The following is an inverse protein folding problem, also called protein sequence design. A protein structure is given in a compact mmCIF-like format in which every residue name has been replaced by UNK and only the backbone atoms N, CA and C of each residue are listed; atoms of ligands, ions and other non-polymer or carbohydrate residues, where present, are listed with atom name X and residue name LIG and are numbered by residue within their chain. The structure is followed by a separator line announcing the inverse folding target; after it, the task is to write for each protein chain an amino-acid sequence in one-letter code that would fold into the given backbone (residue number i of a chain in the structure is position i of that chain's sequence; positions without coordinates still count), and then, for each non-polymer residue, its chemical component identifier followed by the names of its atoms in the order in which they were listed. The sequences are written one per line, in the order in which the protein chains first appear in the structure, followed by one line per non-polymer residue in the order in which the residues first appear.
data_IF_544957159202
#
_entry.id   IF_544957159202
#
_cell.length_a   1.000
_cell.length_b   1.000
_cell.length_c   1.000
_cell.angle_alpha   90.00
_cell.angle_beta   90.00
_cell.angle_gamma   90.00
#
_symmetry.space_group_name_H-M   'P 1'
#
loop_
_entity.id
_entity.type
_entity.pdbx_description
1 polymer ?
#
# COMPACT_ATOMS: atom_id res chain seq x y z
N UNK A 1 7.58 -8.42 3.40
CA UNK A 1 8.23 -7.54 1.62
C UNK A 1 7.45 -6.99 0.66
N UNK A 2 8.23 -6.66 -0.06
CA UNK A 2 7.76 -6.08 -1.20
C UNK A 2 8.32 -5.90 -2.39
N UNK A 3 7.46 -6.38 -3.69
CA UNK A 3 7.89 -5.82 -4.62
C UNK A 3 6.66 -5.32 -5.77
N UNK A 4 7.34 -5.11 -7.29
CA UNK A 4 6.75 -5.02 -8.40
C UNK A 4 7.10 -6.77 -9.20
N UNK A 5 7.96 -7.14 -9.01
CA UNK A 5 8.00 -8.77 -9.54
C UNK A 5 7.10 -9.45 -8.73
N UNK A 6 6.06 -9.58 -8.90
CA UNK A 6 4.78 -10.57 -8.01
C UNK A 6 5.57 -11.72 -8.19
N UNK A 7 6.30 -12.49 -9.21
CA UNK A 7 6.40 -13.40 -8.96
C UNK A 7 7.58 -13.98 -7.99
N UNK A 8 8.39 -13.07 -7.59
CA UNK A 8 9.36 -13.25 -6.27
C UNK A 8 8.53 -12.93 -4.96
N UNK A 9 7.26 -12.43 -4.92
CA UNK A 9 6.22 -12.01 -3.59
C UNK A 9 6.19 -13.33 -3.74
N UNK A 10 4.81 -14.21 -4.81
CA UNK A 10 4.33 -15.32 -4.58
C UNK A 10 6.00 -17.02 -4.33
N UNK A 11 6.72 -16.59 -4.72
CA UNK A 11 7.89 -17.76 -4.70
C UNK A 11 8.50 -17.62 -3.08
N UNK A 12 8.80 -16.69 -2.66
CA UNK A 12 9.10 -16.35 -1.31
C UNK A 12 7.99 -16.63 -0.30
N UNK A 13 6.65 -16.50 -0.64
CA UNK A 13 5.39 -16.56 -0.15
C UNK A 13 5.54 -18.52 0.27
N UNK A 14 5.85 -19.38 -0.97
CA UNK A 14 5.92 -20.72 -0.93
C UNK A 14 6.83 -21.25 0.08
N UNK A 15 8.21 -20.36 -0.21
CA UNK A 15 9.20 -21.07 0.72
C UNK A 15 9.02 -20.53 2.25
N UNK A 16 8.18 -19.47 2.32
CA UNK A 16 8.62 -18.73 3.88
C UNK A 16 6.81 -17.84 4.18
N UNK A 17 5.48 -19.37 4.49
CA UNK A 17 4.20 -18.78 4.42
C UNK A 17 4.17 -17.60 5.73
N UNK A 18 4.30 -17.79 6.73
CA UNK A 18 4.22 -17.12 7.55
C UNK A 18 4.74 -15.62 7.05
N UNK A 19 5.75 -15.05 6.34
CA UNK A 19 6.39 -13.82 5.72
C UNK A 19 5.18 -12.72 5.70
N UNK A 20 5.14 -11.61 6.19
CA UNK A 20 4.19 -10.63 5.39
C UNK A 20 4.65 -10.16 4.55
N UNK A 21 3.63 -10.21 3.49
CA UNK A 21 3.91 -9.86 1.61
C UNK A 21 2.76 -9.12 1.25
N UNK A 22 3.71 -8.40 0.60
CA UNK A 22 2.62 -6.92 -0.45
C UNK A 22 3.27 -6.82 -1.96
N UNK A 23 2.26 -6.59 -2.90
CA UNK A 23 2.70 -6.15 -4.14
C UNK A 23 2.66 -4.66 -4.16
N UNK A 24 3.46 -4.32 -5.11
CA UNK A 24 3.87 -2.71 -5.71
C UNK A 24 3.58 -2.85 -7.19
N UNK A 25 2.41 -1.41 -7.35
CA UNK A 25 2.14 -1.15 -8.63
C UNK A 25 1.66 0.17 -8.61
N UNK A 26 2.02 0.28 -10.06
CA UNK A 26 1.74 1.82 -10.48
C UNK A 26 0.76 1.70 -11.34
N UNK A 27 -0.31 1.34 -11.09
CA UNK A 27 -1.19 1.41 -12.33
C UNK A 27 -3.05 1.16 -11.24
N UNK A 28 -3.52 1.82 -11.08
CA UNK A 28 -5.01 1.34 -11.07
C UNK A 28 -5.65 0.16 -11.31
N UNK A 29 -5.88 -1.03 -10.93
CA UNK A 29 -5.79 -2.16 -11.41
C UNK A 29 -7.53 -2.38 -11.27
N UNK A 30 -8.20 -2.69 -12.45
CA UNK A 30 -9.29 -3.12 -12.45
C UNK A 30 -9.89 -4.12 -11.64
N UNK A 31 -9.04 -4.62 -11.46
CA UNK A 31 -9.40 -6.26 -10.20
C UNK A 31 -8.13 -6.18 -9.18
N UNK A 32 -7.93 -5.00 -8.32
CA UNK A 32 -6.99 -4.95 -7.48
C UNK A 32 -6.30 -6.00 -6.81
N UNK A 33 -7.40 -6.81 -5.97
CA UNK A 33 -7.62 -7.72 -5.02
C UNK A 33 -7.10 -8.98 -5.85
N UNK A 34 -7.28 -9.23 -7.26
CA UNK A 34 -6.47 -10.35 -7.98
C UNK A 34 -4.98 -10.10 -7.72
N UNK A 35 -3.80 -9.40 -8.12
CA UNK A 35 -2.76 -9.17 -8.25
C UNK A 35 -2.42 -9.79 -6.62
N UNK A 36 -3.48 -9.57 -5.43
CA UNK A 36 -2.83 -9.85 -4.30
C UNK A 36 -3.14 -11.30 -3.96
N UNK A 37 -4.05 -12.02 -4.42
CA UNK A 37 -4.59 -13.28 -4.31
C UNK A 37 -3.30 -14.09 -5.63
N UNK A 38 -2.79 -13.94 -6.93
CA UNK A 38 -2.31 -14.59 -7.41
C UNK A 38 -0.45 -14.48 -6.62
N UNK A 39 -0.08 -13.56 -5.69
CA UNK A 39 0.84 -13.06 -5.25
C UNK A 39 1.11 -14.13 -3.86
N UNK A 40 -0.46 -14.27 -3.20
CA UNK A 40 -0.63 -14.80 -1.92
C UNK A 40 -0.13 -13.33 -1.17
N UNK A 41 -0.40 -12.40 -1.21
CA UNK A 41 0.17 -11.54 -0.57
C UNK A 41 -1.37 -10.61 0.00
N UNK A 42 -1.30 -9.89 1.45
CA UNK A 42 -2.32 -9.02 1.84
C UNK A 42 -2.02 -7.55 2.42
N UNK A 43 -0.87 -6.96 1.38
CA UNK A 43 -0.63 -5.84 1.38
C UNK A 43 -0.55 -4.81 -0.02
N UNK A 44 -1.06 -3.76 -0.16
CA UNK A 44 -0.99 -3.29 -1.86
C UNK A 44 -0.19 -1.93 -1.68
N UNK A 45 0.43 -1.79 -1.92
CA UNK A 45 1.74 -0.56 -2.17
C UNK A 45 1.71 0.03 -3.27
N UNK A 46 0.54 1.24 -3.47
CA UNK A 46 0.20 1.95 -4.33
C UNK A 46 1.30 2.87 -4.76
N UNK A 47 0.92 3.33 -6.19
CA UNK A 47 1.53 4.38 -6.05
C UNK A 47 0.70 6.14 -5.75
N UNK A 48 1.16 6.23 -5.33
CA UNK A 48 0.61 7.91 -4.50
C UNK A 48 -0.51 8.67 -5.51
N UNK A 49 -0.45 8.54 -6.95
CA UNK A 49 -1.71 8.92 -7.89
C UNK A 49 -2.73 7.88 -8.26
N UNK A 50 -2.35 6.76 -7.62
CA UNK A 50 -3.45 5.34 -8.34
C UNK A 50 -3.88 5.10 -7.44
N UNK A 51 -4.68 6.40 -6.48
CA UNK A 51 -5.36 5.91 -4.87
C UNK A 51 -6.78 6.35 -4.58
N UNK A 52 -7.25 5.73 -4.61
CA UNK A 52 -8.91 6.81 -3.55
C UNK A 52 -9.64 6.44 -3.13
N UNK A 53 -10.59 6.63 -2.24
CA UNK A 53 -11.19 6.37 -1.29
C UNK A 53 -11.85 4.72 -1.70
N UNK A 54 -11.92 4.37 -2.84
CA UNK A 54 -12.79 3.43 -3.24
C UNK A 54 -11.98 2.24 -3.56
N UNK A 55 -10.22 2.40 -3.90
CA UNK A 55 -9.26 1.35 -3.62
C UNK A 55 -9.12 1.20 -1.83
N UNK A 56 -9.14 2.23 -1.42
CA UNK A 56 -8.81 1.89 0.26
C UNK A 56 -10.33 0.96 0.68
N UNK A 57 -10.87 1.35 0.62
CA UNK A 57 -12.51 0.67 1.28
C UNK A 57 -12.53 -0.87 0.56
N UNK A 58 -11.98 -1.18 -0.73
CA UNK A 58 -11.92 -2.56 -0.94
C UNK A 58 -10.99 -3.29 -0.64
N UNK A 59 -9.89 -2.53 -0.56
CA UNK A 59 -8.48 -3.41 0.25
C UNK A 59 -8.81 -3.50 1.60
N UNK A 60 -9.67 -2.82 2.65
CA UNK A 60 -10.01 -2.59 3.93
C UNK A 60 -11.23 -3.58 3.72
N UNK A 61 -12.11 -4.10 3.17
CA UNK A 61 -13.06 -4.56 2.78
C UNK A 61 -12.91 -6.51 3.02
N UNK A 62 -11.78 -6.67 1.94
CA UNK A 62 -11.27 -7.67 1.72
C UNK A 62 -10.40 -8.54 3.05
N UNK A 63 -10.01 -7.42 3.74
CA UNK A 63 -8.98 -7.73 5.17
C UNK A 63 -7.58 -7.66 4.69
N UNK A 64 -7.25 -6.52 3.54
CA UNK A 64 -6.11 -6.23 3.07
C UNK A 64 -5.74 -4.98 4.07
N UNK A 65 -4.78 -4.36 3.40
CA UNK A 65 -4.27 -3.27 3.91
C UNK A 65 -3.40 -2.28 2.85
N UNK A 66 -3.29 -1.19 2.31
CA UNK A 66 -2.89 -0.34 1.32
C UNK A 66 -1.77 0.48 2.44
N UNK A 67 -0.33 0.62 1.45
CA UNK A 67 0.19 1.44 1.70
C UNK A 67 0.77 2.05 0.23
N UNK A 68 1.06 3.85 0.80
CA UNK A 68 1.45 4.67 -0.69
C UNK A 68 2.86 5.22 -0.39
N UNK A 69 3.28 5.01 -1.56
CA UNK A 69 4.56 5.86 -2.19
C UNK A 69 4.86 6.37 -3.18
N UNK A 70 5.84 7.37 -3.47
CA UNK A 70 6.72 8.19 -2.56
C UNK A 70 6.23 9.11 -2.32
N UNK A 71 5.50 9.62 -1.17
CA UNK A 71 5.21 10.18 -0.58
C UNK A 71 5.51 11.27 0.35
N UNK A 72 6.11 12.18 -0.42
CA UNK A 72 7.06 13.83 -0.38
C UNK A 72 6.69 14.97 0.39
N UNK A 73 5.41 15.15 -0.05
CA UNK A 73 4.67 16.58 0.09
C UNK A 73 3.63 16.62 1.08
N UNK A 74 3.84 17.35 2.05
CA UNK A 74 2.90 17.17 3.86
C UNK A 74 1.44 17.68 3.02
N UNK A 75 1.29 18.03 1.98
CA UNK A 75 -0.74 18.27 1.48
C UNK A 75 -1.02 16.81 1.26
N UNK A 76 -0.20 16.34 0.27
CA UNK A 76 -0.45 14.89 -0.37
C UNK A 76 -0.24 13.77 1.03
N UNK A 77 0.23 13.67 1.96
CA UNK A 77 0.23 13.02 2.91
C UNK A 77 -0.87 13.20 3.70
N UNK A 78 -1.75 14.53 4.05
CA UNK A 78 -2.78 14.81 4.55
C UNK A 78 -3.60 14.11 3.74
N UNK A 79 -3.76 13.80 2.50
CA UNK A 79 -4.70 14.07 1.71
C UNK A 79 -4.94 12.48 2.00
N UNK A 80 -4.16 11.69 1.69
CA UNK A 80 -3.96 10.25 1.87
C UNK A 80 -4.30 9.71 3.00
N UNK A 81 -3.95 10.47 4.48
CA UNK A 81 -4.26 9.75 5.62
C UNK A 81 -5.45 10.02 5.71
N UNK A 82 -6.66 11.61 5.27
CA UNK A 82 -7.33 11.49 4.91
C UNK A 82 -8.29 10.44 3.90
N UNK A 83 -7.76 9.75 3.29
CA UNK A 83 -8.32 8.37 2.59
C UNK A 83 -8.10 7.15 3.40
N UNK A 84 -7.79 7.08 4.74
CA UNK A 84 -7.38 6.42 5.49
C UNK A 84 -6.61 4.57 4.90
N UNK A 85 -5.48 5.85 4.38
CA UNK A 85 -3.77 4.51 3.90
C UNK A 85 -3.76 4.17 5.50
N UNK A 86 -3.65 2.51 5.19
CA UNK A 86 -2.68 2.01 6.37
C UNK A 86 -1.41 2.82 6.72
N UNK A 87 -0.68 2.87 5.60
CA UNK A 87 0.91 3.63 5.74
C UNK A 87 1.18 4.73 4.76
N UNK A 88 2.38 5.21 4.69
CA UNK A 88 3.07 6.40 3.94
C UNK A 88 4.46 5.62 3.97
N UNK A 89 4.83 5.50 2.54
CA UNK A 89 6.44 5.13 2.37
C UNK A 89 7.13 7.00 1.83
N UNK A 90 7.67 7.29 2.70
CA UNK A 90 8.28 8.78 2.62
C UNK A 90 10.30 8.74 2.30
N UNK A 91 10.53 9.81 1.96
CA UNK A 91 12.12 10.19 1.86
C UNK A 91 12.09 11.46 3.07
N UNK A 92 11.50 11.36 3.70
CA UNK A 92 11.02 13.01 4.09
C UNK A 92 10.15 12.07 5.97
N UNK A 93 10.80 10.95 6.76
CA UNK A 93 9.86 10.46 7.60
C UNK A 93 9.67 11.42 9.10
N UNK A 94 10.54 12.47 9.12
CA UNK A 94 10.54 13.24 10.47
C UNK A 94 9.13 14.52 10.02
N UNK A 95 9.03 14.67 8.54
CA UNK A 95 7.67 15.26 7.73
C UNK A 95 6.36 14.48 8.24
N UNK A 96 6.61 13.57 7.72
CA UNK A 96 5.86 11.97 7.70
C UNK A 96 5.11 12.20 9.08
N UNK A 97 5.87 11.75 10.33
CA UNK A 97 5.53 11.87 11.50
C UNK A 97 4.52 13.00 11.88
N UNK A 98 5.18 14.08 11.66
CA UNK A 98 4.40 15.78 12.05
C UNK A 98 2.71 15.50 11.38
N UNK A 99 2.75 15.17 10.33
CA UNK A 99 1.54 15.01 9.64
C UNK A 99 0.69 13.41 9.57
N UNK A 100 0.91 13.13 10.47
CA UNK A 100 0.32 11.95 11.04
C UNK A 100 -0.41 12.47 12.39
N UNK A 101 0.58 13.15 13.63
CA UNK A 101 0.45 14.11 14.47
C UNK A 101 -0.67 14.46 14.63
N UNK A 102 -0.77 15.88 13.24
CA UNK A 102 -1.37 17.05 13.11
C UNK A 102 -3.19 16.04 12.69
N UNK A 103 -3.05 15.24 12.14
CA UNK A 103 -4.37 14.51 11.34
C UNK A 103 -5.21 13.77 12.93
N UNK A 104 -4.71 13.16 14.04
CA UNK A 104 -4.60 12.34 15.23
C UNK A 104 -5.71 13.38 16.17
#
# INVERSE_FOLDING_TARGET
MHSFDHRIVRRLGLARPSLPRGVLCSAYLVRPLAALEDAGATILWQERTMVDRALVEAMHAAGHRIVVWTVDEPEDMRHLIGLAVDGICTNFPDVGRRAIEAAA
#
